data_IF_590249353664
#
_entry.id   IF_590249353664
#
_cell.length_a   1.000
_cell.length_b   1.000
_cell.length_c   1.000
_cell.angle_alpha   90.00
_cell.angle_beta   90.00
_cell.angle_gamma   90.00
#
_symmetry.space_group_name_H-M   'P 1'
#
loop_
_entity.id
_entity.type
_entity.pdbx_description
1 polymer ?
#
# COMPACT_ATOMS: atom_id res chain seq x y z
N UNK A 1 -10.66 15.10 9.70
CA UNK A 1 -12.26 14.90 9.08
C UNK A 1 -12.47 14.41 8.25
N UNK A 2 -13.71 13.65 8.08
CA UNK A 2 -14.02 13.05 6.71
C UNK A 2 -14.40 13.90 5.53
N UNK A 3 -14.08 13.75 4.39
CA UNK A 3 -14.66 14.56 3.32
C UNK A 3 -15.83 14.21 2.85
N UNK A 4 -16.65 15.15 2.83
CA UNK A 4 -18.05 14.54 2.69
C UNK A 4 -18.25 15.95 1.50
N UNK A 5 -18.78 15.40 0.01
CA UNK A 5 -19.06 16.51 -1.15
C UNK A 5 -20.43 16.41 -0.98
N UNK A 6 -20.84 18.22 -1.14
CA UNK A 6 -21.99 18.70 -1.09
C UNK A 6 -22.73 18.33 -3.05
N UNK A 7 -24.19 18.35 -3.02
CA UNK A 7 -24.48 18.46 -3.73
C UNK A 7 -24.34 19.29 -5.06
N UNK A 8 -24.32 19.09 -6.59
CA UNK A 8 -23.46 19.65 -7.60
C UNK A 8 -22.22 19.80 -7.42
N UNK A 9 -21.33 19.42 -6.33
CA UNK A 9 -20.18 20.24 -6.41
C UNK A 9 -19.51 19.35 -7.43
N UNK A 10 -18.03 19.59 -8.15
CA UNK A 10 -17.86 18.94 -9.34
C UNK A 10 -16.53 18.92 -9.22
N UNK A 11 -16.31 17.81 -9.69
CA UNK A 11 -15.11 16.49 -9.42
C UNK A 11 -14.37 15.70 -10.13
N UNK A 12 -13.04 16.55 -10.72
CA UNK A 12 -12.66 15.84 -12.34
C UNK A 12 -13.71 15.48 -13.20
N UNK A 13 -14.32 16.62 -13.47
CA UNK A 13 -15.51 16.29 -14.81
C UNK A 13 -16.79 15.05 -14.14
N UNK A 14 -17.12 15.09 -12.80
CA UNK A 14 -18.15 14.68 -12.29
C UNK A 14 -18.64 15.34 -11.54
N UNK A 15 -20.22 15.53 -11.32
CA UNK A 15 -21.13 16.64 -10.69
C UNK A 15 -21.66 15.30 -9.88
N UNK A 16 -20.81 15.88 -8.57
CA UNK A 16 -22.06 14.86 -7.70
C UNK A 16 -23.34 14.99 -7.63
N UNK A 17 -24.35 14.23 -7.19
CA UNK A 17 -25.78 14.30 -7.18
C UNK A 17 -26.67 14.11 -5.69
N UNK A 18 -25.92 13.39 -5.44
CA UNK A 18 -26.27 12.27 -3.98
C UNK A 18 -25.51 11.56 -3.53
N UNK A 19 -25.70 11.74 -1.50
CA UNK A 19 -25.01 10.75 -1.09
C UNK A 19 -25.47 9.52 -0.95
N UNK A 20 -24.94 7.80 -1.10
CA UNK A 20 -25.56 6.50 -0.97
C UNK A 20 -25.52 6.26 0.28
N UNK A 21 -24.33 6.05 0.41
CA UNK A 21 -23.76 5.71 1.88
C UNK A 21 -22.42 5.86 1.96
N UNK A 22 -22.28 6.24 3.44
CA UNK A 22 -20.96 5.98 4.24
C UNK A 22 -20.28 5.13 4.83
N UNK A 23 -19.52 4.41 4.53
CA UNK A 23 -18.97 3.47 4.57
C UNK A 23 -17.43 3.63 5.83
N UNK A 24 -17.03 2.66 6.07
CA UNK A 24 -16.03 2.64 7.15
C UNK A 24 -14.58 3.17 6.87
N UNK A 25 -13.98 2.79 4.88
CA UNK A 25 -13.58 3.51 4.66
C UNK A 25 -13.44 4.46 3.15
N UNK A 26 -15.06 4.65 3.35
CA UNK A 26 -15.15 5.20 2.37
C UNK A 26 -16.52 6.01 1.64
N UNK A 27 -16.71 6.97 1.22
CA UNK A 27 -18.08 7.47 1.23
C UNK A 27 -18.43 7.49 -0.35
N UNK A 28 -19.60 7.00 -0.28
CA UNK A 28 -20.22 6.44 -2.18
C UNK A 28 -21.35 7.85 -2.30
N UNK A 29 -21.36 7.96 -3.38
CA UNK A 29 -22.05 8.77 -4.28
C UNK A 29 -22.71 8.21 -5.63
N UNK A 30 -24.13 9.27 -5.86
CA UNK A 30 -24.53 9.03 -7.31
C UNK A 30 -23.46 10.15 -8.30
N UNK A 31 -23.23 10.31 -9.08
CA UNK A 31 -22.98 11.45 -10.08
C UNK A 31 -22.75 11.39 -10.96
N UNK A 32 -23.00 12.69 -11.57
CA UNK A 32 -23.32 12.73 -13.20
C UNK A 32 -21.71 12.62 -14.05
N UNK A 33 -21.60 12.00 -15.09
CA UNK A 33 -20.28 12.23 -15.67
C UNK A 33 -20.57 13.07 -17.12
N UNK A 34 -19.56 13.93 -17.48
CA UNK A 34 -19.64 15.22 -18.56
C UNK A 34 -20.18 14.59 -19.64
N UNK A 35 -20.21 13.20 -19.83
CA UNK A 35 -21.28 12.87 -21.28
C UNK A 35 -23.06 12.35 -21.02
N UNK A 36 -23.13 12.91 -19.48
CA UNK A 36 -24.60 12.96 -19.01
C UNK A 36 -25.25 11.91 -18.14
N UNK A 37 -23.96 10.29 -18.21
CA UNK A 37 -24.40 9.19 -18.05
C UNK A 37 -24.17 9.16 -16.59
N UNK A 38 -25.21 8.68 -15.30
CA UNK A 38 -25.17 8.36 -14.07
C UNK A 38 -24.30 7.36 -14.11
N UNK A 39 -23.21 7.34 -12.70
CA UNK A 39 -22.14 6.56 -12.09
C UNK A 39 -21.70 6.53 -10.92
N UNK A 40 -21.77 5.37 -10.42
CA UNK A 40 -21.33 5.46 -9.17
C UNK A 40 -20.06 5.60 -8.30
N UNK A 41 -19.64 6.78 -7.80
CA UNK A 41 -18.85 7.57 -7.71
C UNK A 41 -18.13 7.49 -5.97
N UNK A 42 -17.00 6.48 -5.95
CA UNK A 42 -16.65 6.11 -4.47
C UNK A 42 -15.39 6.63 -4.18
N UNK A 43 -15.71 7.86 -3.20
CA UNK A 43 -14.22 8.42 -2.24
C UNK A 43 -13.79 7.92 -1.05
N UNK A 44 -12.55 7.50 -1.17
CA UNK A 44 -11.80 6.61 0.02
C UNK A 44 -11.06 7.68 1.03
N UNK A 45 -11.94 7.06 2.18
CA UNK A 45 -11.22 7.95 3.92
C UNK A 45 -10.20 7.25 4.23
N UNK A 46 -10.03 5.58 3.67
CA UNK A 46 -8.92 5.20 4.30
C UNK A 46 -8.30 4.02 2.99
N UNK A 47 -7.33 3.86 2.65
CA UNK A 47 -6.25 4.47 3.30
C UNK A 47 -5.71 5.96 2.99
N UNK A 48 -5.29 6.63 3.69
CA UNK A 48 -4.71 8.17 4.09
C UNK A 48 -3.50 8.06 2.97
N UNK A 49 -3.03 9.02 2.46
CA UNK A 49 -1.89 9.11 1.77
C UNK A 49 -0.99 9.19 2.46
N UNK A 50 -0.89 9.60 3.60
CA UNK A 50 0.27 9.26 4.55
C UNK A 50 0.75 7.72 5.53
N UNK A 51 0.22 6.97 4.64
CA UNK A 51 0.40 4.82 4.78
C UNK A 51 1.42 5.26 4.23
N UNK A 52 2.73 4.18 4.14
CA UNK A 52 3.61 3.98 3.37
C UNK A 52 3.13 2.81 2.33
N UNK A 53 1.93 2.36 2.32
CA UNK A 53 1.07 1.27 1.61
C UNK A 53 0.10 2.09 0.75
N UNK A 54 -0.30 3.16 0.68
CA UNK A 54 -1.02 3.81 -0.39
C UNK A 54 -0.67 3.80 -1.51
N UNK A 55 0.19 4.13 -1.87
CA UNK A 55 0.67 3.95 -3.35
C UNK A 55 0.31 2.71 -3.95
N UNK A 56 1.51 1.12 -3.11
CA UNK A 56 0.64 -0.06 -3.56
C UNK A 56 -0.61 -0.25 -3.58
N UNK A 57 -1.58 0.24 -2.19
CA UNK A 57 -2.92 0.13 -2.48
C UNK A 57 -3.43 0.55 -4.09
N UNK A 58 -3.22 1.92 -4.53
CA UNK A 58 -3.79 2.59 -5.40
C UNK A 58 -3.22 1.48 -6.82
N UNK A 59 -1.97 1.26 -7.20
CA UNK A 59 -1.27 0.01 -8.01
C UNK A 59 -1.77 -1.45 -8.15
N UNK A 60 -2.29 -1.73 -6.69
CA UNK A 60 -2.83 -3.01 -6.37
C UNK A 60 -4.30 -3.24 -6.71
N UNK A 61 -5.24 -1.59 -6.92
CA UNK A 61 -6.68 -1.44 -7.30
C UNK A 61 -6.89 -1.03 -9.23
N UNK A 62 -5.28 -0.80 -9.33
CA UNK A 62 -5.31 -0.95 -10.79
C UNK A 62 -5.28 -2.31 -11.46
N UNK A 63 -4.14 -3.09 -10.50
CA UNK A 63 -3.98 -4.51 -11.56
C UNK A 63 -5.28 -5.11 -11.08
N UNK A 64 -6.32 -5.20 -10.06
CA UNK A 64 -7.34 -6.18 -9.44
C UNK A 64 -8.05 -5.70 -11.03
N UNK A 65 -8.36 -4.97 -11.04
CA UNK A 65 -9.71 -4.24 -12.07
C UNK A 65 -9.08 -5.01 -13.74
N UNK A 66 -7.51 -4.70 -13.74
CA UNK A 66 -7.26 -5.22 -15.27
C UNK A 66 -7.20 -6.66 -15.21
N UNK A 67 -7.12 -7.62 -13.99
CA UNK A 67 -7.46 -9.11 -14.32
C UNK A 67 -8.66 -9.18 -14.20
N UNK A 68 -9.94 -8.40 -13.37
CA UNK A 68 -11.35 -8.63 -13.34
C UNK A 68 -11.98 -8.46 -14.89
N UNK A 69 -10.99 -7.37 -15.88
CA UNK A 69 -11.69 -7.27 -17.09
C UNK A 69 -11.19 -7.97 -18.36
N UNK A 70 -9.91 -9.04 -17.76
CA UNK A 70 -9.22 -9.74 -18.46
C UNK A 70 -9.72 -11.04 -18.85
N UNK A 71 -10.87 -11.40 -17.45
CA UNK A 71 -11.41 -12.56 -17.17
C UNK A 71 -13.02 -13.02 -17.55
N UNK A 72 -13.65 -13.81 -17.41
CA UNK A 72 -14.82 -14.06 -17.77
C UNK A 72 -15.07 -13.48 -16.14
N UNK A 73 -14.78 -13.59 -15.70
CA UNK A 73 -15.43 -12.39 -14.26
C UNK A 73 -16.07 -11.36 -14.21
N UNK A 74 -15.76 -10.73 -15.31
CA UNK A 74 -15.85 -9.41 -15.66
C UNK A 74 -17.85 -9.30 -15.86
N UNK A 75 -18.39 -10.00 -16.12
CA UNK A 75 -19.76 -10.49 -16.23
C UNK A 75 -20.30 -10.61 -15.17
N UNK A 76 -19.53 -10.78 -13.81
CA UNK A 76 -20.00 -10.79 -12.63
C UNK A 76 -19.97 -9.64 -11.68
N UNK A 77 -18.65 -8.35 -12.14
CA UNK A 77 -18.47 -7.80 -11.01
C UNK A 77 -18.84 -6.59 -11.90
N UNK A 78 -19.37 -5.66 -11.08
CA UNK A 78 -19.23 -4.11 -11.48
C UNK A 78 -18.67 -3.11 -12.77
N UNK A 79 -18.91 -2.86 -13.45
CA UNK A 79 -17.98 -2.41 -14.41
C UNK A 79 -17.07 -1.53 -14.00
N UNK A 80 -15.52 -0.89 -14.31
CA UNK A 80 -15.48 -0.14 -13.38
C UNK A 80 -15.06 0.96 -15.09
N UNK A 81 -14.90 2.54 -14.60
CA UNK A 81 -15.22 3.22 -15.30
C UNK A 81 -13.58 4.42 -15.40
N UNK A 82 -13.11 4.21 -14.02
CA UNK A 82 -11.86 5.07 -13.59
C UNK A 82 -11.76 5.55 -12.34
N UNK A 83 -10.46 5.39 -12.49
CA UNK A 83 -9.90 6.20 -10.55
C UNK A 83 -8.68 6.84 -10.77
N UNK A 84 -8.75 7.85 -10.10
CA UNK A 84 -7.73 9.16 -9.95
C UNK A 84 -7.62 9.69 -8.54
N UNK A 85 -6.48 10.53 -8.21
CA UNK A 85 -6.28 11.03 -6.74
C UNK A 85 -6.40 12.54 -6.82
N UNK A 86 -7.19 13.20 -6.46
CA UNK A 86 -7.92 14.26 -6.11
C UNK A 86 -8.06 14.65 -4.51
N UNK A 87 -7.45 15.91 -4.15
CA UNK A 87 -7.41 16.33 -2.77
C UNK A 87 -6.45 15.20 -1.99
N UNK A 88 -5.18 15.13 -2.61
CA UNK A 88 -5.01 13.78 -1.76
C UNK A 88 -5.44 12.55 -1.20
N UNK A 89 -6.56 12.12 -1.69
CA UNK A 89 -7.48 10.97 -1.78
C UNK A 89 -8.00 10.42 -2.90
N UNK A 90 -8.31 9.23 -3.06
CA UNK A 90 -8.26 8.36 -3.94
C UNK A 90 -9.64 7.76 -4.40
N UNK A 91 -10.10 8.18 -5.53
CA UNK A 91 -11.17 7.88 -6.24
C UNK A 91 -11.36 6.66 -7.10
N UNK A 92 -12.74 5.96 -6.97
CA UNK A 92 -12.53 5.29 -8.12
C UNK A 92 -14.50 5.52 -8.31
N UNK A 93 -14.67 5.37 -9.99
CA UNK A 93 -16.02 5.46 -10.37
C UNK A 93 -16.41 4.54 -11.06
N UNK A 94 -17.32 3.74 -11.07
CA UNK A 94 -18.35 2.57 -11.71
C UNK A 94 -19.52 2.97 -12.35
N UNK A 95 -19.81 1.89 -12.63
CA UNK A 95 -21.27 2.06 -13.44
C UNK A 95 -22.66 1.74 -12.36
N UNK A 96 -23.03 2.47 -12.73
CA UNK A 96 -24.45 2.61 -11.60
C UNK A 96 -25.43 1.95 -11.82
N UNK A 97 -25.57 1.06 -10.61
CA UNK A 97 -26.43 0.04 -10.59
C UNK A 97 -27.97 0.25 -11.00
N UNK A 98 -28.73 0.45 -11.52
CA UNK A 98 -30.42 1.43 -11.43
C UNK A 98 -30.86 -0.10 -11.58
N UNK A 99 -32.24 0.67 -10.48
CA UNK A 99 -33.13 -0.80 -10.78
C UNK A 99 -32.47 -1.77 -9.84
N UNK A 100 -31.45 -1.74 -8.80
CA UNK A 100 -31.00 -2.77 -8.22
C UNK A 100 -31.37 -3.21 -6.89
N UNK A 101 -31.83 -4.06 -6.40
CA UNK A 101 -31.79 -4.79 -4.81
C UNK A 101 -30.47 -5.59 -4.34
N UNK A 102 -29.75 -5.37 -3.56
CA UNK A 102 -29.07 -6.04 -2.71
C UNK A 102 -29.51 -7.74 -1.86
N UNK A 103 -28.61 -8.13 -2.01
CA UNK A 103 -28.88 -9.74 -1.58
C UNK A 103 -30.02 -10.02 -0.18
N UNK A 104 -28.95 -8.96 0.88
CA UNK A 104 -29.42 -8.18 1.91
C UNK A 104 -31.07 -8.18 1.58
N UNK A 105 -31.71 -7.79 0.75
CA UNK A 105 -32.99 -6.47 0.77
C UNK A 105 -33.62 -7.68 0.45
N UNK A 106 -33.34 -8.88 -0.32
CA UNK A 106 -34.28 -9.92 -0.53
C UNK A 106 -34.10 -11.74 0.14
N UNK A 107 -33.00 -11.16 1.44
CA UNK A 107 -32.92 -12.07 2.36
C UNK A 107 -33.76 -11.97 2.98
N UNK A 108 -34.04 -10.46 3.37
CA UNK A 108 -35.18 -10.28 4.68
C UNK A 108 -36.36 -10.46 4.03
N UNK A 109 -36.93 -9.97 2.40
CA UNK A 109 -38.20 -10.53 1.91
C UNK A 109 -38.08 -12.06 2.11
N UNK A 110 -37.32 -12.81 2.13
CA UNK A 110 -37.28 -14.14 2.68
C UNK A 110 -37.82 -14.38 3.72
N UNK A 111 -37.02 -14.02 4.94
CA UNK A 111 -36.94 -13.82 6.58
C UNK A 111 -38.48 -13.21 6.89
N UNK A 112 -39.06 -12.71 6.22
CA UNK A 112 -40.66 -12.44 6.40
C UNK A 112 -41.90 -12.86 6.18
N UNK A 113 -41.09 -13.71 4.68
CA UNK A 113 -42.05 -14.57 3.92
C UNK A 113 -41.37 -15.01 3.38
N UNK A 114 -40.81 -16.89 3.63
CA UNK A 114 -40.61 -17.70 2.47
C UNK A 114 -40.45 -18.32 1.32
N UNK A 115 -41.99 -17.50 0.82
CA UNK A 115 -42.83 -17.77 0.19
C UNK A 115 -42.48 -16.41 -1.15
N UNK A 116 -42.25 -15.33 -0.72
CA UNK A 116 -42.24 -14.14 -1.59
C UNK A 116 -41.22 -14.45 -2.59
N UNK A 117 -40.30 -15.18 -2.77
CA UNK A 117 -38.86 -15.35 -3.68
C UNK A 117 -39.45 -16.93 -3.35
N UNK A 118 -39.50 -17.65 -5.01
CA UNK A 118 -39.37 -18.59 -5.30
C UNK A 118 -38.32 -19.92 -5.16
N UNK A 119 -38.54 -21.24 -5.11
CA UNK A 119 -37.60 -22.01 -4.58
C UNK A 119 -36.14 -22.01 -6.67
N UNK A 120 -37.18 -22.06 -7.10
CA UNK A 120 -36.24 -21.78 -8.48
C UNK A 120 -35.38 -20.74 -8.64
N UNK A 121 -35.90 -19.20 -8.13
CA UNK A 121 -35.51 -17.93 -7.93
C UNK A 121 -34.19 -18.31 -7.30
N UNK A 122 -34.25 -18.64 -5.97
CA UNK A 122 -33.40 -18.38 -4.82
C UNK A 122 -31.85 -19.72 -5.47
N UNK A 123 -32.63 -20.90 -6.08
CA UNK A 123 -31.66 -21.89 -6.57
C UNK A 123 -30.66 -21.03 -8.16
N UNK A 124 -31.41 -20.37 -8.39
CA UNK A 124 -30.81 -19.35 -9.62
C UNK A 124 -30.04 -18.22 -9.35
N UNK A 125 -30.24 -17.76 -7.92
CA UNK A 125 -29.33 -16.61 -7.37
C UNK A 125 -28.38 -17.05 -7.79
N UNK A 126 -28.38 -18.44 -6.45
CA UNK A 126 -27.48 -19.68 -5.80
C UNK A 126 -26.10 -19.54 -6.71
N UNK A 127 -26.93 -20.06 -7.65
CA UNK A 127 -25.59 -21.03 -9.28
C UNK A 127 -25.17 -19.88 -9.65
N UNK A 128 -25.57 -18.28 -9.85
CA UNK A 128 -25.11 -17.35 -10.18
C UNK A 128 -24.08 -16.86 -9.30
N UNK A 129 -24.51 -17.06 -8.46
CA UNK A 129 -23.13 -16.04 -7.35
C UNK A 129 -22.09 -17.27 -6.89
N UNK A 130 -22.52 -18.81 -7.33
CA UNK A 130 -21.40 -19.65 -6.67
C UNK A 130 -20.49 -19.69 -8.00
N UNK A 131 -21.16 -19.55 -9.09
CA UNK A 131 -20.36 -19.04 -10.70
C UNK A 131 -19.52 -17.84 -10.96
N UNK A 132 -19.69 -17.05 -10.49
CA UNK A 132 -19.20 -15.59 -10.45
C UNK A 132 -17.92 -16.18 -9.50
N UNK A 133 -18.08 -16.03 -8.28
CA UNK A 133 -17.02 -16.25 -7.06
C UNK A 133 -16.17 -17.21 -8.03
N UNK A 134 -16.51 -18.32 -8.58
CA UNK A 134 -15.82 -19.55 -9.16
C UNK A 134 -15.02 -18.73 -10.26
N UNK A 135 -15.63 -17.67 -11.17
CA UNK A 135 -14.39 -17.18 -12.28
C UNK A 135 -13.53 -16.19 -11.32
N UNK A 136 -14.21 -15.56 -10.33
CA UNK A 136 -13.28 -14.48 -9.55
C UNK A 136 -12.15 -15.41 -9.09
N UNK A 137 -12.12 -16.37 -8.13
CA UNK A 137 -11.24 -17.35 -8.01
C UNK A 137 -10.24 -18.23 -8.92
N UNK A 138 -11.04 -18.38 -10.11
CA UNK A 138 -10.25 -18.45 -11.42
C UNK A 138 -9.34 -17.58 -11.82
N UNK A 139 -10.00 -16.15 -11.71
CA UNK A 139 -8.72 -15.12 -11.72
C UNK A 139 -7.34 -14.66 -10.99
N UNK A 140 -7.55 -15.79 -9.96
CA UNK A 140 -6.54 -15.68 -8.88
C UNK A 140 -6.96 -14.35 -7.62
N UNK A 141 -7.77 -14.42 -7.43
CA UNK A 141 -8.70 -13.39 -6.57
C UNK A 141 -9.48 -14.02 -5.83
N UNK A 142 -9.24 -13.36 -4.27
CA UNK A 142 -10.44 -13.98 -3.26
C UNK A 142 -10.77 -12.44 -3.02
N UNK A 143 -12.34 -12.56 -2.85
CA UNK A 143 -13.08 -11.21 -2.49
C UNK A 143 -12.94 -10.70 -0.84
N UNK A 144 -12.98 -11.94 0.05
CA UNK A 144 -12.23 -11.56 1.14
C UNK A 144 -13.73 -10.63 2.22
N UNK A 145 -13.90 -9.81 1.63
CA UNK A 145 -14.93 -9.25 2.02
C UNK A 145 -16.94 -9.61 1.27
N UNK A 146 -16.97 -10.47 1.56
CA UNK A 146 -18.38 -10.93 0.89
C UNK A 146 -19.27 -11.06 1.36
N UNK A 147 -20.80 -10.55 1.42
CA UNK A 147 -21.79 -10.18 2.22
C UNK A 147 -23.21 -9.96 1.07
N UNK A 148 -24.39 -10.17 1.10
CA UNK A 148 -25.41 -10.16 0.97
C UNK A 148 -25.00 -8.60 0.48
N UNK A 149 -24.71 -7.72 1.44
CA UNK A 149 -24.74 -5.87 0.58
C UNK A 149 -23.69 -6.27 -0.21
N UNK A 150 -22.94 -6.95 -0.34
CA UNK A 150 -22.38 -6.53 -1.85
C UNK A 150 -22.61 -7.71 -2.99
N UNK A 151 -23.72 -8.15 -2.95
CA UNK A 151 -24.41 -8.98 -4.06
C UNK A 151 -25.38 -8.15 -4.87
N UNK A 152 -25.65 -7.54 -6.12
CA UNK A 152 -26.44 -6.66 -6.20
C UNK A 152 -27.18 -7.24 -7.29
N UNK A 153 -28.82 -7.41 -7.44
CA UNK A 153 -29.72 -8.15 -8.28
C UNK A 153 -30.18 -6.92 -9.28
N UNK A 154 -29.88 -6.72 -10.73
CA UNK A 154 -30.24 -5.86 -11.35
C UNK A 154 -31.55 -6.07 -11.51
N UNK A 155 -32.65 -5.34 -12.37
CA UNK A 155 -33.76 -6.05 -12.65
C UNK A 155 -33.53 -6.21 -14.31
N UNK A 156 -34.21 -7.20 -14.64
CA UNK A 156 -33.38 -7.79 -16.18
C UNK A 156 -34.63 -8.83 -16.67
N UNK A 157 -36.18 -7.98 -17.45
CA UNK A 157 -37.15 -8.79 -17.40
C UNK A 157 -36.61 -9.43 -19.38
N UNK A 158 -35.91 -9.50 -19.45
CA UNK A 158 -35.31 -10.08 -21.19
C UNK A 158 -34.54 -11.51 -20.69
N UNK A 159 -33.96 -11.37 -19.60
CA UNK A 159 -33.88 -12.69 -19.20
C UNK A 159 -34.64 -13.74 -17.89
N UNK A 160 -34.21 -15.21 -18.52
CA UNK A 160 -35.02 -15.98 -17.01
C UNK A 160 -34.99 -15.89 -16.39
N UNK A 161 -34.08 -15.08 -15.51
CA UNK A 161 -33.75 -14.91 -13.79
C UNK A 161 -34.42 -13.64 -13.41
N UNK A 162 -34.90 -12.73 -14.26
CA UNK A 162 -35.26 -11.62 -14.08
C UNK A 162 -34.69 -10.73 -13.60
N UNK A 163 -33.11 -10.93 -13.55
CA UNK A 163 -32.23 -10.30 -12.56
C UNK A 163 -31.16 -10.61 -13.05
N UNK A 164 -29.94 -9.74 -13.25
CA UNK A 164 -28.06 -9.62 -13.57
C UNK A 164 -27.91 -9.92 -12.57
N UNK A 165 -27.22 -10.71 -11.86
CA UNK A 165 -26.54 -10.80 -11.07
C UNK A 165 -24.89 -9.58 -10.96
N UNK A 166 -24.29 -8.40 -9.77
CA UNK A 166 -23.18 -8.18 -9.58
C UNK A 166 -22.50 -8.23 -8.52
N UNK A 167 -21.63 -8.72 -8.47
CA UNK A 167 -20.45 -8.72 -7.33
C UNK A 167 -20.02 -7.09 -6.70
N UNK A 168 -19.80 -6.42 -5.78
CA UNK A 168 -19.22 -5.05 -5.93
C UNK A 168 -18.61 -5.51 -4.59
N UNK A 169 -17.82 -4.23 -4.21
CA UNK A 169 -17.18 -4.06 -3.25
C UNK A 169 -15.80 -4.49 -2.98
N UNK A 170 -14.88 -4.97 -4.16
CA UNK A 170 -13.29 -5.60 -4.02
C UNK A 170 -12.39 -4.90 -3.55
N UNK A 171 -12.42 -3.86 -2.46
CA UNK A 171 -11.20 -2.73 -2.40
C UNK A 171 -10.35 -3.51 -1.66
N UNK A 172 -10.29 -4.53 -0.85
CA UNK A 172 -9.70 -5.26 0.13
C UNK A 172 -9.73 -6.81 -0.43
N UNK A 173 -9.99 -6.86 -1.95
CA UNK A 173 -9.24 -8.28 -2.70
C UNK A 173 -8.30 -8.67 -2.30
N UNK A 174 -8.06 -9.65 -2.54
CA UNK A 174 -6.67 -10.46 -2.57
C UNK A 174 -6.02 -11.28 -3.71
N UNK A 175 -4.85 -11.40 -4.03
CA UNK A 175 -4.41 -12.13 -4.71
C UNK A 175 -3.82 -13.20 -4.51
N UNK A 176 -4.24 -14.59 -5.39
CA UNK A 176 -3.51 -15.80 -4.09
C UNK A 176 -2.35 -16.23 -5.03
N UNK A 177 -1.93 -15.32 -5.70
CA UNK A 177 0.05 -15.53 -6.29
C UNK A 177 0.67 -13.96 -5.81
N UNK A 178 0.34 -13.09 -5.29
CA UNK A 178 0.71 -12.01 -4.55
C UNK A 178 0.72 -11.53 -3.30
N UNK A 179 1.32 -10.64 -2.60
CA UNK A 179 0.75 -10.44 -1.03
C UNK A 179 0.27 -8.85 -1.48
N UNK A 180 -0.74 -8.82 -0.61
CA UNK A 180 -1.31 -7.25 -0.18
C UNK A 180 -0.78 -6.07 0.22
N UNK A 181 -0.93 -5.80 -0.67
CA UNK A 181 -0.02 -3.86 0.24
C UNK A 181 -0.46 -3.62 1.82
N UNK A 182 -1.48 -4.07 2.43
CA UNK A 182 -1.60 -4.17 3.90
C UNK A 182 -1.67 -5.15 4.40
N UNK A 183 -1.04 -6.37 3.90
CA UNK A 183 -0.75 -7.06 4.77
C UNK A 183 0.33 -7.11 5.96
N UNK A 184 -0.14 -7.47 7.01
CA UNK A 184 0.44 -7.36 8.53
C UNK A 184 0.04 -6.23 9.38
N UNK A 185 -1.29 -5.08 8.60
CA UNK A 185 -1.36 -4.46 9.13
C UNK A 185 -3.36 -4.32 9.70
N UNK A 186 -3.37 -3.91 11.03
CA UNK A 186 -4.79 -3.90 11.31
C UNK A 186 -5.95 -3.25 10.68
N UNK A 187 -7.07 -3.97 10.96
CA UNK A 187 -8.62 -3.04 10.83
C UNK A 187 -8.81 -3.30 9.05
N UNK A 188 -7.96 -4.01 8.17
CA UNK A 188 -8.75 -3.70 7.13
C UNK A 188 -9.86 -4.52 6.10
N UNK A 189 -10.62 -5.69 7.63
CA UNK A 189 -10.88 -6.35 5.75
C UNK A 189 -12.47 -7.41 6.67
N UNK A 190 -13.20 -7.65 6.10
CA UNK A 190 -14.49 -8.32 6.77
C UNK A 190 -15.54 -7.80 7.39
N UNK A 191 -16.94 -8.19 7.23
CA UNK A 191 -17.70 -7.82 8.39
C UNK A 191 -18.25 -9.00 9.13
N UNK A 192 -17.78 -8.86 10.84
CA UNK A 192 -17.75 -9.50 11.16
C UNK A 192 -18.85 -11.14 11.56
N UNK A 193 -19.47 -11.16 11.10
CA UNK A 193 -20.44 -11.84 10.80
C UNK A 193 -20.80 -13.02 9.72
N UNK A 194 -19.84 -12.43 8.59
CA UNK A 194 -19.63 -13.16 7.49
C UNK A 194 -18.17 -13.61 7.32
N UNK A 195 -17.04 -13.16 8.41
CA UNK A 195 -15.68 -13.77 8.21
C UNK A 195 -15.53 -15.44 8.52
N UNK A 196 -14.44 -15.76 7.74
CA UNK A 196 -13.96 -17.01 8.21
C UNK A 196 -13.54 -17.00 9.24
N UNK A 197 -13.21 -18.32 10.26
CA UNK A 197 -12.36 -18.50 11.53
C UNK A 197 -11.41 -18.04 11.02
N UNK A 198 -10.58 -18.10 10.21
CA UNK A 198 -9.45 -17.78 9.72
C UNK A 198 -9.13 -16.27 9.77
N UNK A 199 -10.41 -15.41 8.76
CA UNK A 199 -10.06 -14.15 8.68
C UNK A 199 -10.42 -13.72 10.60
N UNK A 200 -11.11 -14.27 11.61
CA UNK A 200 -11.39 -13.70 12.59
C UNK A 200 -10.49 -13.85 13.46
N UNK A 201 -9.53 -14.95 13.02
CA UNK A 201 -7.88 -14.69 13.95
C UNK A 201 -6.58 -14.08 12.81
N UNK A 202 -7.31 -12.98 11.98
CA UNK A 202 -6.17 -12.47 11.30
C UNK A 202 -5.41 -13.01 10.23
N UNK A 203 -5.44 -14.44 9.97
CA UNK A 203 -4.61 -15.03 9.06
C UNK A 203 -5.16 -14.46 7.32
N UNK A 204 -4.42 -14.72 6.26
CA UNK A 204 -4.39 -14.21 5.04
C UNK A 204 -5.65 -14.57 4.53
N UNK A 205 -6.57 -14.21 3.79
CA UNK A 205 -7.78 -15.04 3.35
C UNK A 205 -7.19 -15.60 2.41
N UNK A 206 -7.97 -16.82 1.79
CA UNK A 206 -7.82 -17.88 0.70
C UNK A 206 -9.27 -17.64 0.04
N UNK A 207 -9.32 -18.37 -0.78
CA UNK A 207 -10.74 -19.05 -1.42
C UNK A 207 -11.29 -20.06 -0.34
N UNK A 208 -10.87 -20.44 0.13
CA UNK A 208 -12.03 -21.87 1.17
C UNK A 208 -12.39 -19.97 2.01
N UNK A 209 -11.94 -19.15 2.38
CA UNK A 209 -12.12 -17.97 3.02
C UNK A 209 -13.82 -17.76 2.54
N UNK A 210 -13.38 -17.18 1.10
CA UNK A 210 -14.50 -17.19 0.13
C UNK A 210 -15.84 -17.90 0.54
N UNK A 211 -15.53 -19.17 0.38
CA UNK A 211 -16.09 -20.61 0.55
C UNK A 211 -17.09 -20.43 1.79
N UNK A 212 -16.21 -20.38 2.95
CA UNK A 212 -17.23 -20.02 3.90
C UNK A 212 -18.16 -19.00 4.37
N UNK A 213 -17.78 -17.47 3.58
CA UNK A 213 -18.80 -16.70 3.67
C UNK A 213 -19.96 -17.16 2.92
N UNK A 214 -19.50 -17.34 1.34
CA UNK A 214 -19.99 -17.89 0.71
C UNK A 214 -21.72 -18.89 0.80
N UNK A 215 -20.98 -20.17 2.22
CA UNK A 215 -21.93 -21.15 2.87
C UNK A 215 -22.64 -20.35 3.49
N UNK A 216 -22.37 -19.54 4.02
CA UNK A 216 -23.48 -19.05 5.54
C UNK A 216 -24.56 -17.63 4.04
N UNK A 217 -24.22 -17.08 3.45
CA UNK A 217 -25.18 -16.52 2.72
C UNK A 217 -26.34 -17.51 1.23
N UNK A 218 -25.53 -18.75 1.18
CA UNK A 218 -26.26 -19.88 0.45
C UNK A 218 -27.30 -20.81 1.59
N UNK A 219 -27.26 -20.49 2.85
CA UNK A 219 -27.42 -21.11 3.75
C UNK A 219 -28.74 -20.35 4.36
N UNK A 220 -28.51 -19.00 4.26
CA UNK A 220 -29.77 -17.96 4.55
C UNK A 220 -30.48 -17.96 3.36
N UNK A 221 -29.83 -18.61 2.11
CA UNK A 221 -30.80 -17.57 0.58
C UNK A 221 -31.66 -19.84 0.49
N UNK A 222 -30.67 -20.72 0.52
CA UNK A 222 -31.60 -21.81 0.26
C UNK A 222 -32.49 -22.74 0.94
N UNK A 223 -32.21 -22.30 2.56
CA UNK A 223 -32.09 -22.86 3.97
C UNK A 223 -33.12 -22.24 5.03
N UNK A 224 -33.06 -22.92 6.01
CA UNK A 224 -33.80 -21.88 7.59
C UNK A 224 -33.31 -21.23 8.04
N UNK A 225 -32.99 -19.60 8.05
CA UNK A 225 -32.55 -18.87 8.46
C UNK A 225 -30.79 -18.30 8.08
N UNK A 226 -30.23 -17.44 8.99
CA UNK A 226 -28.85 -17.82 8.91
C UNK A 226 -28.18 -19.04 9.94
N UNK A 227 -26.89 -19.77 10.19
CA UNK A 227 -26.59 -20.70 10.27
C UNK A 227 -26.04 -20.66 12.12
N UNK A 228 -25.69 -19.29 12.45
CA UNK A 228 -25.50 -18.88 13.75
C UNK A 228 -26.21 -17.28 13.50
N UNK A 229 -27.43 -17.28 14.70
CA UNK A 229 -28.23 -16.17 14.67
C UNK A 229 -27.80 -15.84 15.86
N UNK A 230 -26.25 -15.32 15.99
CA UNK A 230 -26.57 -14.38 17.10
C UNK A 230 -26.41 -13.22 17.44
N UNK A 231 -26.36 -12.46 18.05
CA UNK A 231 -26.77 -11.44 18.15
C UNK A 231 -25.71 -10.48 18.40
N UNK A 232 -24.48 -11.25 19.21
CA UNK A 232 -23.17 -10.65 19.75
C UNK A 232 -22.15 -11.83 18.74
N UNK A 233 -21.08 -10.75 18.43
CA UNK A 233 -20.01 -11.00 18.10
C UNK A 233 -18.92 -12.14 18.34
N UNK A 234 -18.81 -12.06 19.94
CA UNK A 234 -18.53 -12.43 20.34
C UNK A 234 -18.14 -14.00 20.42
N UNK A 235 -19.71 -14.15 20.21
CA UNK A 235 -19.99 -15.67 20.14
C UNK A 235 -19.82 -16.48 18.54
N UNK A 236 -19.58 -15.63 17.67
CA UNK A 236 -18.81 -16.53 16.23
C UNK A 236 -18.06 -17.56 16.16
N UNK A 237 -17.21 -16.85 17.04
CA UNK A 237 -15.61 -17.63 16.80
C UNK A 237 -15.50 -18.62 17.40
N UNK A 238 -16.30 -19.20 18.54
CA UNK A 238 -16.43 -20.42 19.49
C UNK A 238 -17.44 -21.13 18.52
N UNK A 239 -18.11 -20.62 17.70
CA UNK A 239 -19.53 -21.64 17.47
C UNK A 239 -18.91 -22.01 16.06
N UNK A 240 -17.90 -21.08 15.09
CA UNK A 240 -17.45 -21.43 13.75
C UNK A 240 -16.36 -22.39 14.38
N UNK A 241 -15.73 -22.41 15.18
CA UNK A 241 -14.77 -23.55 15.72
C UNK A 241 -15.28 -24.61 16.07
N UNK A 242 -16.28 -24.85 16.98
CA UNK A 242 -17.42 -25.77 17.39
C UNK A 242 -17.72 -26.56 16.12
N UNK A 243 -18.18 -25.94 14.56
CA UNK A 243 -18.68 -26.59 13.41
C UNK A 243 -20.28 -26.84 14.00
N UNK A 244 -21.01 -25.82 14.73
CA UNK A 244 -21.87 -25.38 15.36
C UNK A 244 -23.21 -25.41 14.93
N UNK A 245 -22.92 -24.92 13.39
CA UNK A 245 -24.06 -24.97 12.39
C UNK A 245 -24.66 -26.38 12.84
N UNK A 246 -26.10 -26.16 12.27
CA UNK A 246 -27.26 -27.22 12.11
C UNK A 246 -26.98 -27.50 10.99
N UNK A 247 -27.19 -28.74 10.37
CA UNK A 247 -27.57 -29.68 8.74
C UNK A 247 -28.78 -28.36 8.25
N UNK A 248 -28.15 -28.30 7.11
CA UNK A 248 -29.20 -27.49 6.52
C UNK A 248 -30.71 -27.80 6.09
N UNK A 249 -31.61 -27.44 6.35
CA UNK A 249 -32.89 -27.59 5.98
C UNK A 249 -33.45 -26.68 5.51
N UNK A 250 -33.31 -27.69 3.58
CA UNK A 250 -33.75 -26.79 2.09
C UNK A 250 -35.36 -26.51 2.22
N UNK A 251 -35.25 -25.19 2.28
CA UNK A 251 -36.77 -24.44 1.92
C UNK A 251 -37.28 -24.31 0.79
N UNK A 252 -37.39 -25.92 0.57
CA UNK A 252 -37.63 -26.06 -1.31
C UNK A 252 -37.18 -27.44 -1.45
N UNK A 253 -37.49 -27.73 -2.71
CA UNK A 253 -37.16 -29.40 -3.34
C UNK A 253 -36.20 -29.02 -4.68
N UNK A 254 -35.39 -29.24 -4.93
CA UNK A 254 -34.33 -28.65 -6.06
C UNK A 254 -34.99 -29.36 -6.99
N UNK A 255 -34.65 -29.31 -8.63
CA UNK A 255 -34.85 -30.03 -9.67
C UNK A 255 -34.42 -31.11 -9.98
N UNK A 256 -34.18 -32.34 -10.18
CA UNK A 256 -33.42 -33.21 -10.94
C UNK A 256 -32.57 -32.50 -11.95
N UNK A 257 -31.21 -32.92 -12.12
CA UNK A 257 -30.47 -33.55 -11.37
C UNK A 257 -29.89 -33.20 -10.23
N UNK A 258 -30.13 -32.00 -9.69
CA UNK A 258 -29.76 -31.76 -8.34
C UNK A 258 -30.51 -32.28 -7.22
N UNK A 259 -29.82 -32.72 -6.49
CA UNK A 259 -30.30 -33.35 -5.06
C UNK A 259 -29.81 -32.86 -4.19
N UNK A 260 -31.61 -32.83 -2.93
CA UNK A 260 -31.46 -31.88 -1.75
C UNK A 260 -30.31 -32.31 -1.18
N UNK A 261 -30.32 -33.23 -0.79
CA UNK A 261 -29.36 -34.18 0.52
C UNK A 261 -27.73 -33.71 -0.28
N UNK A 262 -27.49 -33.55 -1.21
CA UNK A 262 -26.43 -33.44 -1.64
C UNK A 262 -26.17 -31.70 -1.56
N UNK A 263 -26.76 -31.37 -1.98
CA UNK A 263 -27.34 -29.57 -2.11
C UNK A 263 -27.07 -29.47 0.20
N UNK A 264 -27.79 -29.75 0.59
CA UNK A 264 -28.07 -29.55 2.20
C UNK A 264 -25.84 -30.04 2.75
N UNK A 265 -25.65 -31.49 2.34
CA UNK A 265 -24.26 -31.80 2.61
C UNK A 265 -23.19 -30.80 1.85
N UNK A 266 -23.13 -30.17 0.83
CA UNK A 266 -21.72 -29.04 1.43
C UNK A 266 -22.08 -27.99 1.14
N UNK A 267 -23.08 -27.49 1.00
CA UNK A 267 -23.37 -26.47 2.36
C UNK A 267 -23.28 -26.47 3.92
N UNK A 268 -23.24 -27.36 4.24
CA UNK A 268 -22.55 -27.80 5.40
C UNK A 268 -21.09 -27.82 5.63
N UNK A 269 -20.61 -28.72 4.43
CA UNK A 269 -19.33 -28.65 4.64
C UNK A 269 -18.35 -27.48 3.76
N UNK A 270 -19.12 -26.29 3.48
CA UNK A 270 -18.62 -24.81 3.16
C UNK A 270 -18.34 -24.54 4.71
N UNK A 271 -19.14 -24.83 5.64
CA UNK A 271 -19.26 -24.20 7.20
C UNK A 271 -17.71 -24.67 8.19
N UNK A 272 -16.93 -25.43 7.60
CA UNK A 272 -15.80 -26.21 8.41
C UNK A 272 -15.21 -25.31 9.16
N UNK A 273 -14.41 -26.05 10.14
CA UNK A 273 -13.79 -25.08 10.97
C UNK A 273 -12.46 -24.89 10.15
N UNK A 274 -11.55 -26.06 9.87
CA UNK A 274 -10.33 -26.42 8.63
C UNK A 274 -10.88 -25.78 7.26
N UNK A 275 -10.41 -24.80 6.86
CA UNK A 275 -10.49 -24.73 5.02
C UNK A 275 -10.20 -25.66 4.38
N UNK A 276 -9.19 -26.58 5.15
CA UNK A 276 -8.46 -27.26 3.84
C UNK A 276 -10.10 -28.37 3.21
N UNK A 277 -10.98 -28.66 4.53
CA UNK A 277 -11.91 -29.60 4.40
C UNK A 277 -13.42 -29.04 3.87
N UNK A 278 -13.38 -27.93 3.19
CA UNK A 278 -13.84 -27.31 2.50
C UNK A 278 -13.76 -27.66 1.00
N UNK A 279 -15.07 -27.58 0.56
CA UNK A 279 -15.15 -27.65 -1.36
C UNK A 279 -15.08 -26.76 -1.45
N UNK A 280 -14.20 -26.33 -2.89
CA UNK A 280 -14.00 -25.23 -3.80
C UNK A 280 -15.27 -24.72 -3.92
N UNK A 281 -15.33 -23.64 -4.84
CA UNK A 281 -16.72 -23.11 -5.52
C UNK A 281 -17.12 -23.64 -6.93
N UNK A 282 -15.76 -24.41 -7.50
CA UNK A 282 -16.39 -25.85 -8.69
C UNK A 282 -17.37 -26.51 -8.13
N UNK A 283 -17.02 -27.64 -6.95
CA UNK A 283 -17.30 -28.10 -6.48
C UNK A 283 -18.95 -28.04 -5.58
N UNK A 284 -18.92 -26.40 -5.30
CA UNK A 284 -20.04 -26.05 -5.22
C UNK A 284 -21.16 -25.80 -5.67
N UNK A 285 -20.27 -25.42 -7.46
CA UNK A 285 -21.25 -24.94 -8.42
C UNK A 285 -21.91 -26.17 -8.93
N UNK A 286 -21.32 -27.83 -9.21
CA UNK A 286 -21.59 -28.84 -9.67
C UNK A 286 -22.89 -29.52 -8.35
N UNK A 287 -22.84 -29.31 -7.23
CA UNK A 287 -23.59 -29.78 -6.39
C UNK A 287 -24.84 -28.39 -6.15
N UNK A 288 -25.27 -27.70 -7.13
CA UNK A 288 -26.27 -26.61 -7.44
C UNK A 288 -26.44 -27.13 -8.76
N UNK A 289 -26.12 -27.74 -9.69
CA UNK A 289 -26.08 -28.04 -10.83
C UNK A 289 -26.83 -29.15 -11.25
N UNK A 290 -26.52 -29.97 -10.43
CA UNK A 290 -26.59 -31.59 -9.88
C UNK A 290 -25.43 -32.20 -11.33
N UNK A 291 -24.46 -31.47 -11.79
CA UNK A 291 -23.34 -32.09 -12.56
C UNK A 291 -22.27 -32.54 -11.43
N UNK A 292 -23.09 -33.91 -10.93
CA UNK A 292 -22.50 -34.87 -10.41
C UNK A 292 -21.45 -36.22 -11.11
N UNK A 293 -20.62 -36.16 -11.66
CA UNK A 293 -19.86 -36.61 -12.26
C UNK A 293 -18.96 -37.00 -10.89
N UNK A 294 -19.58 -37.81 -9.90
CA UNK A 294 -18.51 -38.31 -9.05
C UNK A 294 -18.02 -37.50 -7.62
N UNK A 295 -19.08 -36.47 -7.37
CA UNK A 295 -18.85 -36.22 -5.63
C UNK A 295 -19.20 -37.07 -4.87
N UNK A 296 -18.25 -37.72 -4.87
CA UNK A 296 -17.54 -38.53 -3.34
C UNK A 296 -16.04 -38.42 -4.03
N UNK A 297 -15.36 -37.16 -3.57
CA UNK A 297 -14.40 -37.99 -3.42
C UNK A 297 -13.96 -38.36 -2.11
N UNK A 298 -13.32 -39.17 -2.43
CA UNK A 298 -12.94 -40.67 -1.61
C UNK A 298 -11.73 -39.94 -0.31
N UNK A 299 -11.98 -40.17 1.06
CA UNK A 299 -11.24 -39.70 2.30
C UNK A 299 -9.70 -39.82 1.68
N UNK A 300 -9.25 -40.32 0.82
CA UNK A 300 -8.05 -40.70 0.66
C UNK A 300 -7.31 -39.17 -0.25
N UNK A 301 -8.26 -38.82 -0.99
CA UNK A 301 -8.14 -38.10 -2.50
C UNK A 301 -8.06 -36.60 -1.37
N UNK A 302 -9.01 -36.21 -0.23
CA UNK A 302 -9.07 -35.00 0.45
C UNK A 302 -8.03 -35.00 1.48
N UNK A 303 -7.52 -36.36 1.93
CA UNK A 303 -6.40 -36.65 2.89
C UNK A 303 -4.87 -36.01 2.14
N UNK A 304 -4.84 -36.26 0.94
CA UNK A 304 -3.77 -36.22 -0.37
C UNK A 304 -3.81 -34.35 -0.03
N UNK A 305 -4.68 -33.92 -0.29
CA UNK A 305 -4.93 -32.66 -0.66
C UNK A 305 -4.81 -31.60 0.83
N UNK A 306 -5.21 -32.05 1.97
CA UNK A 306 -4.94 -31.28 3.10
C UNK A 306 -3.68 -31.88 3.62
N UNK A 307 -2.33 -33.04 2.91
CA UNK A 307 -1.51 -32.83 2.96
C UNK A 307 -0.78 -32.06 1.98
N UNK A 308 -0.89 -31.79 1.06
CA UNK A 308 -0.44 -31.25 0.41
C UNK A 308 -0.55 -29.49 0.71
N UNK A 309 -1.62 -29.56 1.13
CA UNK A 309 -1.52 -28.00 1.42
C UNK A 309 -0.97 -27.63 3.41
N UNK A 310 -0.75 -28.80 4.04
CA UNK A 310 -0.02 -28.77 4.98
C UNK A 310 1.35 -28.29 4.89
N UNK A 311 1.91 -28.94 3.89
CA UNK A 311 3.63 -28.88 3.05
C UNK A 311 3.58 -27.43 2.43
N UNK A 312 2.86 -27.16 1.78
CA UNK A 312 2.53 -25.85 1.12
C UNK A 312 2.74 -24.96 2.23
N UNK A 313 1.93 -25.36 3.16
CA UNK A 313 1.53 -23.76 4.10
C UNK A 313 2.84 -24.15 5.26
N UNK A 314 3.52 -25.66 5.51
CA UNK A 314 5.22 -25.57 6.22
C UNK A 314 6.42 -25.09 4.90
N UNK A 315 6.09 -24.96 3.73
CA UNK A 315 6.87 -24.07 2.78
C UNK A 315 7.13 -22.38 2.52
N UNK A 316 5.56 -21.82 3.24
CA UNK A 316 5.06 -20.96 3.52
C UNK A 316 5.77 -20.00 4.53
N UNK A 317 5.74 -21.15 6.03
CA UNK A 317 6.51 -20.64 7.00
C UNK A 317 7.46 -20.44 6.82
N UNK A 318 7.99 -21.87 6.35
CA UNK A 318 9.58 -22.06 6.04
C UNK A 318 10.20 -19.99 5.50
N UNK A 319 9.62 -20.13 4.27
CA UNK A 319 10.22 -18.87 3.24
C UNK A 319 10.11 -17.30 4.16
N UNK A 320 8.55 -17.38 5.03
CA UNK A 320 8.56 -16.07 5.57
C UNK A 320 9.54 -15.73 6.96
N UNK A 321 9.81 -17.12 7.59
CA UNK A 321 11.04 -17.00 8.55
C UNK A 321 12.20 -17.02 7.46
N UNK A 322 12.26 -17.09 6.68
CA UNK A 322 13.91 -16.96 5.92
C UNK A 322 13.92 -15.33 5.29
N UNK A 323 12.94 -14.92 4.84
CA UNK A 323 12.85 -13.40 4.73
C UNK A 323 12.50 -12.67 5.66
N UNK A 324 12.11 -12.65 6.77
CA UNK A 324 12.35 -12.06 8.44
C UNK A 324 13.67 -12.33 8.60
N UNK A 325 14.42 -13.57 8.44
CA UNK A 325 16.28 -13.34 8.78
C UNK A 325 16.82 -12.59 8.46
N UNK A 326 16.82 -13.02 6.80
CA UNK A 326 17.26 -11.88 5.70
C UNK A 326 16.43 -10.34 5.86
N UNK A 327 15.52 -9.55 5.99
CA UNK A 327 15.04 -8.37 6.76
C UNK A 327 16.17 -8.16 8.00
N UNK A 328 15.84 -9.21 8.93
CA UNK A 328 17.16 -8.29 10.08
C UNK A 328 18.49 -8.58 9.58
N UNK A 329 18.88 -9.33 8.90
CA UNK A 329 20.48 -8.69 7.91
C UNK A 329 20.31 -7.60 7.22
N UNK A 330 19.67 -7.30 6.57
CA UNK A 330 19.39 -5.81 5.96
C UNK A 330 19.53 -5.35 7.26
N UNK A 331 18.93 -5.18 8.06
CA UNK A 331 18.78 -3.91 8.93
C UNK A 331 19.89 -4.13 10.00
N UNK A 332 20.63 -5.38 10.58
CA UNK A 332 21.68 -5.10 10.98
C UNK A 332 22.85 -4.56 9.89
N UNK A 333 22.70 -4.89 8.79
CA UNK A 333 23.81 -4.39 7.84
C UNK A 333 23.16 -2.34 7.94
N UNK A 334 22.28 -2.08 7.45
CA UNK A 334 21.98 -0.73 7.42
C UNK A 334 22.42 0.17 8.70
N UNK A 335 22.06 -0.62 9.93
CA UNK A 335 22.78 -0.28 10.98
C UNK A 335 24.19 -0.52 11.32
N UNK A 336 25.00 -1.09 11.43
CA UNK A 336 26.29 -1.50 11.05
C UNK A 336 26.73 0.12 9.64
N UNK A 337 25.47 0.36 8.87
CA UNK A 337 26.53 1.38 8.04
C UNK A 337 25.87 2.70 8.36
N UNK A 338 24.77 2.85 9.03
CA UNK A 338 24.86 3.90 9.91
C UNK A 338 25.56 4.24 10.82
N UNK A 339 26.27 3.13 11.57
CA UNK A 339 27.34 3.71 12.49
C UNK A 339 28.34 3.47 12.41
N UNK A 340 28.38 3.22 11.22
CA UNK A 340 30.27 3.91 10.58
C UNK A 340 29.80 4.65 9.86
N UNK A 341 28.63 5.23 9.17
CA UNK A 341 28.65 6.58 8.79
C UNK A 341 28.38 7.52 9.51
N UNK A 342 27.86 6.99 11.30
CA UNK A 342 27.94 8.14 12.53
C UNK A 342 29.24 8.27 13.00
N UNK A 343 30.07 7.41 12.40
CA UNK A 343 31.41 7.11 13.44
C UNK A 343 32.38 7.81 12.79
N UNK A 344 32.37 8.07 10.88
CA UNK A 344 32.74 8.72 10.41
C UNK A 344 32.65 9.85 10.24
N UNK A 345 31.37 10.27 10.52
CA UNK A 345 30.28 11.51 10.95
C UNK A 345 30.91 12.29 12.08
N UNK A 346 31.12 11.52 12.93
CA UNK A 346 32.16 11.75 14.90
C UNK A 346 33.01 11.96 14.19
N UNK A 347 34.04 11.36 13.81
CA UNK A 347 35.36 11.43 13.21
C UNK A 347 35.74 12.70 12.14
N UNK A 348 34.70 13.15 11.34
CA UNK A 348 34.39 14.62 10.63
C UNK A 348 33.53 15.33 11.99
N UNK A 349 32.95 14.77 12.52
CA UNK A 349 32.60 16.19 13.42
C UNK A 349 33.08 16.47 15.03
N UNK A 350 34.46 15.85 15.55
CA UNK A 350 35.44 16.05 16.00
C UNK A 350 36.44 17.16 15.24
N UNK A 351 36.54 17.67 14.32
CA UNK A 351 37.09 18.39 13.95
C UNK A 351 36.05 19.88 13.12
N UNK A 352 36.04 20.13 14.03
CA UNK A 352 34.65 21.82 13.28
C UNK A 352 35.72 22.48 12.54
N UNK A 353 35.00 23.38 11.31
CA UNK A 353 36.38 23.72 10.45
C UNK A 353 35.62 25.68 11.18
N UNK A 354 36.94 25.72 11.00
CA UNK A 354 36.27 27.37 11.89
C UNK A 354 36.45 28.22 10.98
N UNK A 355 35.14 29.38 11.39
CA UNK A 355 34.31 30.03 10.79
C UNK A 355 35.10 31.20 10.46
N UNK A 356 36.43 31.15 11.44
CA UNK A 356 37.12 32.70 11.02
C UNK A 356 39.18 31.63 10.71
N UNK A 357 39.62 32.35 9.69
CA UNK A 357 41.06 31.78 9.98
C UNK A 357 42.37 32.71 10.78
N UNK A 358 42.87 32.84 11.18
CA UNK A 358 44.26 33.88 12.07
C UNK A 358 45.56 33.46 11.11
N UNK A 359 45.86 34.61 10.88
CA UNK A 359 47.04 34.50 10.26
C UNK A 359 48.03 34.90 11.51
N UNK A 360 48.97 34.22 11.64
CA UNK A 360 50.15 34.30 12.56
C UNK A 360 51.81 34.13 11.82
N UNK A 361 52.54 35.87 11.95
CA UNK A 361 54.10 35.92 12.16
C UNK A 361 54.48 35.22 12.46
N UNK A 362 55.93 34.95 11.78
CA UNK A 362 56.91 34.31 12.60
C UNK A 362 57.29 34.72 14.17
N UNK A 363 56.72 36.03 14.38
CA UNK A 363 57.17 36.86 15.42
C UNK A 363 56.14 36.41 16.60
N UNK A 364 55.06 36.02 16.01
CA UNK A 364 53.47 36.28 17.06
C UNK A 364 52.94 36.80 16.74
N UNK A 365 52.92 37.87 15.74
CA UNK A 365 51.50 38.54 15.32
C UNK A 365 50.53 37.83 14.72
N UNK A 366 49.60 38.24 15.25
CA UNK A 366 47.79 37.48 14.66
C UNK A 366 46.85 38.17 14.14
N UNK A 367 46.73 37.79 12.68
CA UNK A 367 45.09 38.29 12.34
C UNK A 367 44.15 37.83 12.46
N UNK A 368 43.14 38.03 12.93
CA UNK A 368 41.81 37.27 12.34
C UNK A 368 41.51 37.61 11.24
N UNK A 369 40.23 36.75 10.79
CA UNK A 369 40.05 36.73 8.88
C UNK A 369 39.00 36.31 8.94
N UNK A 370 37.41 36.48 9.11
CA UNK A 370 36.47 36.26 9.50
C UNK A 370 35.17 36.77 8.15
N UNK A 371 35.99 37.44 6.93
CA UNK A 371 35.19 38.17 6.43
C UNK A 371 36.31 38.07 4.85
N UNK A 372 35.75 38.38 3.62
CA UNK A 372 36.87 38.97 2.90
C UNK A 372 37.47 39.94 2.97
N UNK A 373 38.84 40.13 2.89
CA UNK A 373 39.76 40.97 3.21
C UNK A 373 40.73 41.28 2.16
N UNK A 374 41.03 41.88 1.56
CA UNK A 374 42.21 42.38 0.71
C UNK A 374 43.65 42.56 1.53
N UNK A 375 44.51 41.92 1.46
CA UNK A 375 45.95 42.23 1.82
C UNK A 375 46.88 42.98 1.11
N UNK A 376 47.26 44.12 1.46
CA UNK A 376 48.46 44.65 0.56
C UNK A 376 49.20 45.20 1.99
N UNK A 377 50.44 46.92 1.47
CA UNK A 377 51.09 46.90 2.52
C UNK A 377 50.68 47.51 3.94
N UNK A 378 49.30 47.97 3.75
CA UNK A 378 48.72 48.69 5.19
C UNK A 378 48.07 47.75 6.03
N UNK A 379 47.65 46.35 5.93
CA UNK A 379 47.60 45.30 6.53
C UNK A 379 48.43 44.47 6.81
N UNK A 380 49.37 43.87 6.03
CA UNK A 380 50.45 43.69 6.06
C UNK A 380 51.84 44.57 6.98
N UNK A 381 51.60 45.51 7.04
CA UNK A 381 52.68 46.17 8.05
C UNK A 381 52.38 45.74 9.28
N UNK A 382 51.40 45.02 9.60
CA UNK A 382 50.82 44.70 11.24
C UNK A 382 52.11 43.63 11.56
N UNK A 383 52.37 43.09 10.32
CA UNK A 383 53.57 41.58 10.87
C UNK A 383 54.96 42.02 10.28
N UNK A 384 55.32 43.06 10.31
CA UNK A 384 56.62 43.65 10.07
C UNK A 384 56.62 44.14 9.43
N UNK A 385 58.22 44.83 8.93
CA UNK A 385 59.17 45.58 8.26
C UNK A 385 59.12 45.12 6.43
N UNK A 386 58.90 43.72 6.70
CA UNK A 386 58.59 43.24 5.22
C UNK A 386 57.40 43.44 4.42
N UNK A 387 56.58 43.89 4.86
CA UNK A 387 55.35 44.59 4.13
C UNK A 387 55.75 45.58 3.26
N UNK A 388 56.98 46.53 3.02
CA UNK A 388 57.42 47.76 2.70
C UNK A 388 57.53 47.39 1.05
N UNK A 389 57.57 46.26 0.93
CA UNK A 389 58.13 45.09 -0.06
C UNK A 389 56.75 44.81 -0.91
N UNK A 390 55.43 44.75 -0.69
CA UNK A 390 54.25 44.66 -1.10
C UNK A 390 53.49 45.91 -1.50
N UNK A 391 52.94 45.12 -2.52
CA UNK A 391 51.76 46.16 -3.67
C UNK A 391 50.54 46.99 -2.47
N UNK A 392 50.05 47.74 -2.82
CA UNK A 392 48.61 48.62 -2.20
C UNK A 392 48.35 47.91 -1.81
N UNK A 393 47.53 46.46 -2.80
CA UNK A 393 46.60 45.33 -2.87
C UNK A 393 47.76 44.07 -3.57
N UNK A 394 47.94 43.07 -2.32
CA UNK A 394 48.71 41.66 -2.80
C UNK A 394 48.05 40.63 -3.17
N UNK A 395 47.16 40.65 -2.41
CA UNK A 395 46.04 39.23 -2.19
C UNK A 395 45.06 39.38 -1.78
N UNK A 396 44.22 38.43 -2.04
CA UNK A 396 42.81 38.75 -1.23
C UNK A 396 42.54 37.30 -0.89
N UNK A 397 42.00 37.10 0.76
CA UNK A 397 41.68 36.37 1.17
C UNK A 397 40.44 36.02 1.00
N UNK A 398 39.45 34.90 0.72
CA UNK A 398 37.78 34.90 0.52
C UNK A 398 37.26 33.78 0.98
N UNK A 399 36.05 33.35 1.32
CA UNK A 399 35.30 31.78 1.89
C UNK A 399 34.32 32.08 0.68
N UNK A 400 34.32 30.47 0.05
CA UNK A 400 33.16 30.30 -0.44
C UNK A 400 32.90 28.72 -0.05
N UNK A 401 31.33 28.56 0.47
CA UNK A 401 31.24 27.70 1.20
C UNK A 401 31.47 27.36 2.75
N UNK A 402 32.08 26.52 3.08
CA UNK A 402 32.80 26.44 3.97
C UNK A 402 34.37 26.48 4.07
N UNK A 403 34.84 26.85 2.78
CA UNK A 403 36.55 26.68 2.36
C UNK A 403 36.95 28.16 2.61
N UNK A 404 38.12 28.47 2.74
CA UNK A 404 38.99 29.86 2.43
C UNK A 404 39.73 29.99 1.20
N UNK A 405 39.91 30.58 0.39
CA UNK A 405 40.94 30.90 -0.94
C UNK A 405 41.43 32.06 -0.66
N UNK A 406 43.14 31.73 -0.71
CA UNK A 406 43.35 33.17 -1.34
C UNK A 406 43.84 33.20 -2.90
N UNK A 407 43.79 34.45 -3.61
CA UNK A 407 44.17 34.88 -4.78
C UNK A 407 44.78 36.16 -5.14
N UNK A 408 45.46 36.16 -5.90
CA UNK A 408 46.86 36.99 -6.00
C UNK A 408 45.81 38.58 -6.87
N UNK A 409 45.98 39.75 -6.89
CA UNK A 409 45.35 40.78 -6.76
C UNK A 409 45.64 41.12 -8.25
N UNK A 410 44.44 40.90 -9.58
CA UNK A 410 45.22 41.06 -10.84
C UNK A 410 45.83 42.10 -11.49
N UNK A 411 45.85 43.35 -10.62
CA UNK A 411 46.04 44.74 -11.15
C UNK A 411 47.88 45.27 -10.44
N UNK A 412 48.25 44.10 -9.78
CA UNK A 412 49.55 44.19 -9.17
C UNK A 412 50.37 43.22 -9.50
N UNK A 413 51.61 43.77 -9.26
CA UNK A 413 52.84 42.49 -9.88
C UNK A 413 52.56 41.69 -8.37
N UNK A 414 52.69 40.47 -8.82
CA UNK A 414 52.32 39.46 -8.30
C UNK A 414 53.52 38.82 -7.25
N UNK A 415 53.76 38.68 -5.91
CA UNK A 415 54.71 38.26 -5.26
C UNK A 415 54.07 37.57 -4.06
N UNK A 416 52.88 37.23 -4.38
CA UNK A 416 51.92 35.78 -3.40
C UNK A 416 52.08 34.43 -3.66
N UNK A 417 53.25 34.34 -2.43
CA UNK A 417 53.41 33.04 -2.33
C UNK A 417 52.41 32.25 -1.43
N UNK A 418 52.46 31.05 -1.58
CA UNK A 418 51.20 30.06 -1.32
C UNK A 418 52.43 28.69 -1.07
N UNK A 419 52.99 28.42 0.20
CA UNK A 419 53.99 27.33 0.37
C UNK A 419 54.78 27.00 0.10
N UNK A 420 55.62 28.42 -0.65
CA UNK A 420 57.25 28.53 -1.22
C UNK A 420 56.89 28.78 -2.91
N UNK A 421 55.46 28.34 -3.51
CA UNK A 421 55.14 28.61 -4.79
C UNK A 421 54.59 29.84 -5.30
N UNK A 422 54.47 30.39 -6.01
CA UNK A 422 53.82 31.72 -6.74
C UNK A 422 52.10 30.87 -6.90
N UNK A 423 51.39 32.36 -6.18
CA UNK A 423 49.83 31.42 -6.35
C UNK A 423 49.58 31.94 -7.75
N UNK A 424 49.15 31.50 -8.73
CA UNK A 424 48.45 31.26 -9.96
C UNK A 424 46.83 31.18 -9.88
N UNK A 425 46.00 32.04 -9.93
CA UNK A 425 44.39 32.28 -9.68
C UNK A 425 44.18 31.66 -8.31
N UNK A 426 43.16 31.36 -8.31
CA UNK A 426 42.50 31.33 -6.88
C UNK A 426 42.74 29.60 -6.40
N UNK A 427 43.30 30.00 -5.25
CA UNK A 427 43.39 28.05 -4.32
C UNK A 427 43.27 28.37 -3.15
N UNK A 428 42.59 27.00 -2.98
CA UNK A 428 41.94 26.39 -1.86
C UNK A 428 42.87 26.51 -0.30
N UNK A 429 42.82 27.19 0.27
CA UNK A 429 43.96 27.06 1.58
C UNK A 429 43.56 26.08 2.56
N UNK A 430 44.21 25.18 3.50
CA UNK A 430 44.91 24.32 4.51
C UNK A 430 45.28 24.91 5.79
N UNK A 431 44.75 24.62 6.94
CA UNK A 431 45.61 24.92 8.53
C UNK A 431 46.75 24.69 8.08
N UNK A 432 47.82 25.36 8.71
CA UNK A 432 49.33 25.16 8.66
C UNK A 432 50.16 25.36 7.25
N UNK A 433 48.89 26.33 5.91
CA UNK A 433 49.62 26.80 5.19
C UNK A 433 50.37 27.87 5.54
N UNK A 434 51.75 28.39 4.40
CA UNK A 434 51.98 28.94 4.79
C UNK A 434 52.08 30.40 3.40
N UNK A 435 51.51 30.96 3.46
CA UNK A 435 50.79 32.39 2.75
C UNK A 435 51.72 33.92 3.04
N UNK A 436 52.20 34.33 2.05
CA UNK A 436 52.76 35.85 2.18
C UNK A 436 53.36 36.43 0.73
N UNK A 437 54.85 36.71 1.14
CA UNK A 437 55.37 37.31 0.15
C UNK A 437 56.48 37.37 -0.44
N UNK A 438 57.17 36.52 -1.40
CA UNK A 438 58.26 36.44 -2.06
C UNK A 438 58.75 36.48 -3.49
N UNK A 439 60.01 36.56 -3.82
CA UNK A 439 60.04 36.81 -5.22
C UNK A 439 60.07 35.36 -5.96
N UNK A 440 59.45 35.05 -7.11
CA UNK A 440 59.59 34.26 -7.75
C UNK A 440 60.98 33.36 -8.44
N UNK A 441 61.71 34.30 -8.64
CA UNK A 441 62.71 33.61 -9.71
C UNK A 441 64.24 33.43 -8.58
N UNK A 442 63.57 34.13 -6.87
CA UNK A 442 64.57 33.83 -6.12
C UNK A 442 64.02 32.67 -5.12
N UNK A 443 62.75 32.25 -4.86
CA UNK A 443 62.29 31.50 -3.70
C UNK A 443 62.41 31.60 -2.59
N UNK A 444 63.07 33.04 -2.33
CA UNK A 444 63.43 33.91 -0.93
C UNK A 444 61.94 33.99 -0.65
N UNK A 445 61.21 33.60 0.41
CA UNK A 445 59.74 34.43 1.05
C UNK A 445 60.66 35.40 1.76
N UNK A 446 60.46 36.56 2.25
CA UNK A 446 60.47 37.61 3.07
C UNK A 446 59.32 38.33 4.41
N UNK A 447 57.79 37.71 3.62
CA UNK A 447 56.99 37.26 4.50
C UNK A 447 55.98 35.85 4.55
N UNK A 448 56.06 35.43 5.79
CA UNK A 448 55.63 33.85 5.82
C UNK A 448 54.59 34.53 7.17
N UNK A 449 53.19 34.20 6.78
CA UNK A 449 52.18 33.81 7.54
C UNK A 449 51.66 32.75 7.71
N UNK A 450 51.62 32.21 8.74
CA UNK A 450 50.98 30.66 8.75
C UNK A 450 49.42 30.56 9.27
N UNK A 451 48.57 30.21 8.05
CA UNK A 451 47.13 30.12 8.52
C UNK A 451 46.89 28.75 9.87
N UNK A 452 46.33 29.23 10.47
CA UNK A 452 45.94 28.89 11.70
C UNK A 452 44.21 28.68 11.80
N UNK A 453 43.53 28.11 12.29
CA UNK A 453 42.00 27.67 13.19
C UNK A 453 42.25 29.56 14.30
N UNK A 454 41.27 29.97 14.03
CA UNK A 454 41.15 30.66 15.27
C UNK A 454 40.48 30.06 16.52
#
# INVERSE_FOLDING_TARGET
MVRIYDPKERIQGYTIEEMITTGNNSVSYSARAAAGDKVFFKLYQSPSIRVPWYKPFVQHQVELKKRIEAGPCKQFCYKFLGGFEHERKYHQVFEFLDKSHSLSQILDKIRIRPTSVSWEQRELMAKVLVAGINQIHGARIVHADLKPENVMLIEDTSIAMKYRLKIIDMDFSFFTDKKAPWDGHEGYFGTPGYMSPEHMTNKVPSPASDVFTLGLMLYQLLAQGHPYPFDDVEKYLPAYKGHAAAQPKLLGVPKAPAQGSVIADVLYRCLHPDPAMRPTASDLHKALTGDNAGIVEDAETVRRRAEAEVVRKAEEERKKKEDEARGKEVERIAEEIRRRDEDEKKKKAEEKPATRIVLTSLDGVEQSVGARVVFGRVVLAKFGEAAKYAANEQFILDRTGDDWFIEACPNTPNDTMLNGDLVVGRVKLSLGDKVGLGKAASKKTVLELTVRAE
#
